data_IF_788884769367
#
_entry.id   IF_788884769367
#
_cell.length_a   1.000
_cell.length_b   1.000
_cell.length_c   1.000
_cell.angle_alpha   90.00
_cell.angle_beta   90.00
_cell.angle_gamma   90.00
#
_symmetry.space_group_name_H-M   'P 1'
#
loop_
_entity.id
_entity.type
_entity.pdbx_description
1 polymer ?
#
# COMPACT_ATOMS: atom_id res chain seq x y z
N UNK A 1 9.68 -48.06 59.00
CA UNK A 1 9.10 -49.43 59.71
C UNK A 1 7.88 -49.24 59.01
N UNK A 2 7.42 -50.50 58.25
CA UNK A 2 6.06 -50.37 58.01
C UNK A 2 5.70 -49.49 56.50
N UNK A 3 5.77 -50.15 55.05
CA UNK A 3 4.92 -51.44 54.39
C UNK A 3 3.37 -51.42 54.53
N UNK A 4 2.58 -51.10 53.51
CA UNK A 4 2.65 -52.18 52.55
C UNK A 4 1.22 -52.02 51.71
N UNK A 5 1.51 -52.32 50.11
CA UNK A 5 0.34 -52.96 49.55
C UNK A 5 -0.69 -51.81 49.00
N UNK A 6 -1.61 -51.98 47.91
CA UNK A 6 -1.39 -52.23 47.01
C UNK A 6 -2.58 -51.83 45.81
N UNK A 7 -2.02 -51.38 44.50
CA UNK A 7 -2.46 -52.05 43.70
C UNK A 7 -4.16 -51.77 42.57
N UNK A 8 -4.47 -51.51 41.97
CA UNK A 8 -4.98 -51.70 40.71
C UNK A 8 -6.39 -50.92 40.85
N UNK A 9 -7.29 -50.69 39.82
CA UNK A 9 -6.94 -51.10 38.16
C UNK A 9 -7.90 -49.64 37.79
N UNK A 10 -8.12 -49.96 36.11
CA UNK A 10 -8.13 -48.80 35.32
C UNK A 10 -9.26 -48.22 34.73
N UNK A 11 -8.97 -47.19 33.85
CA UNK A 11 -10.20 -47.24 32.34
C UNK A 11 -9.06 -46.11 31.61
N UNK A 12 -8.83 -47.50 30.24
CA UNK A 12 -8.88 -47.17 29.25
C UNK A 12 -9.58 -45.46 28.50
N UNK A 13 -8.46 -44.81 27.88
CA UNK A 13 -8.10 -45.66 26.17
C UNK A 13 -7.32 -44.72 25.47
N UNK A 14 -6.83 -45.48 24.69
CA UNK A 14 -5.35 -45.19 24.06
C UNK A 14 -6.42 -43.95 22.49
N UNK A 15 -5.59 -43.36 22.12
CA UNK A 15 -5.93 -42.48 21.06
C UNK A 15 -6.10 -41.16 21.58
N UNK A 16 -4.74 -40.15 21.12
CA UNK A 16 -5.12 -39.47 19.90
C UNK A 16 -3.10 -39.31 19.61
N UNK A 17 -2.91 -39.54 18.48
CA UNK A 17 -2.20 -39.79 17.76
C UNK A 17 -1.06 -38.22 17.81
N UNK A 18 -0.27 -38.24 17.55
CA UNK A 18 0.54 -37.38 17.92
C UNK A 18 1.07 -37.11 15.58
N UNK A 19 0.77 -36.01 14.99
CA UNK A 19 0.21 -35.60 14.20
C UNK A 19 1.51 -34.91 13.73
N UNK A 20 2.12 -35.40 13.36
CA UNK A 20 3.75 -35.07 13.31
C UNK A 20 3.58 -33.99 11.58
N UNK A 21 3.63 -32.31 12.03
CA UNK A 21 3.89 -31.69 10.34
C UNK A 21 4.34 -32.37 9.06
N UNK A 22 3.37 -31.55 8.18
CA UNK A 22 4.25 -31.42 6.76
C UNK A 22 3.15 -29.43 6.51
N UNK A 23 4.19 -28.84 6.81
CA UNK A 23 3.83 -27.34 6.46
C UNK A 23 4.93 -26.68 5.46
N UNK A 24 5.04 -27.02 4.58
CA UNK A 24 5.81 -26.17 3.39
C UNK A 24 5.32 -26.78 1.77
N UNK A 25 4.92 -25.57 1.31
CA UNK A 25 4.54 -25.06 -0.02
C UNK A 25 4.40 -23.85 -0.07
N UNK A 26 5.99 -23.44 -0.55
CA UNK A 26 6.16 -22.08 -0.86
C UNK A 26 5.10 -21.50 -1.97
N UNK A 27 3.99 -21.00 -1.97
CA UNK A 27 3.01 -20.29 -2.81
C UNK A 27 3.91 -18.87 -3.15
N UNK A 28 4.85 -18.75 -3.58
CA UNK A 28 5.66 -17.64 -4.00
C UNK A 28 4.66 -17.48 -5.71
N UNK A 29 3.61 -16.98 -5.60
CA UNK A 29 3.16 -16.87 -7.07
C UNK A 29 2.43 -15.43 -7.22
N UNK A 30 3.35 -14.77 -7.98
CA UNK A 30 3.32 -13.72 -8.55
C UNK A 30 2.35 -12.24 -7.86
N UNK A 31 3.04 -11.67 -6.56
CA UNK A 31 3.12 -10.65 -7.07
C UNK A 31 3.61 -9.93 -7.73
N UNK A 32 2.97 -9.56 -9.11
CA UNK A 32 3.53 -8.65 -10.22
C UNK A 32 2.91 -8.10 -9.65
N UNK A 33 3.88 -6.58 -9.39
CA UNK A 33 3.12 -4.93 -9.24
C UNK A 33 2.11 -4.59 -10.07
N UNK A 34 0.91 -4.97 -10.17
CA UNK A 34 0.24 -4.05 -11.29
C UNK A 34 0.34 -2.97 -11.11
N UNK A 35 1.04 -2.78 -12.75
CA UNK A 35 1.12 -1.43 -13.10
C UNK A 35 0.10 -0.78 -12.82
N UNK A 36 0.02 0.28 -11.82
CA UNK A 36 -1.11 1.40 -11.60
C UNK A 36 -0.26 1.93 -12.96
N UNK A 37 -1.52 2.34 -13.58
CA UNK A 37 -1.14 3.02 -15.02
C UNK A 37 -0.11 4.28 -14.85
N UNK A 38 1.20 3.98 -15.06
CA UNK A 38 2.23 5.18 -14.70
C UNK A 38 2.08 5.89 -15.14
N UNK A 39 1.27 7.37 -14.88
CA UNK A 39 0.76 8.60 -15.43
C UNK A 39 1.70 9.09 -15.58
N UNK A 40 2.34 9.90 -16.94
CA UNK A 40 3.37 11.40 -16.45
C UNK A 40 3.04 12.35 -15.76
N UNK A 41 4.33 13.18 -15.46
CA UNK A 41 3.54 14.40 -14.28
C UNK A 41 2.63 14.96 -14.98
N UNK A 42 2.58 15.11 -16.56
CA UNK A 42 1.85 16.30 -17.49
C UNK A 42 0.06 15.20 -16.97
N UNK A 43 -0.07 13.94 -17.35
CA UNK A 43 -1.13 12.65 -16.85
C UNK A 43 -1.69 13.66 -15.83
N UNK A 44 -0.68 12.96 -14.70
CA UNK A 44 -1.10 13.89 -13.18
C UNK A 44 -1.70 15.11 -12.85
N UNK A 45 -1.17 15.92 -13.94
CA UNK A 45 -1.42 17.46 -13.73
C UNK A 45 -2.97 17.64 -14.26
N UNK A 46 -3.06 16.79 -15.30
CA UNK A 46 -4.68 16.88 -16.12
C UNK A 46 -5.45 16.57 -14.89
N UNK A 47 -5.03 15.11 -14.58
CA UNK A 47 -5.92 14.72 -13.26
C UNK A 47 -6.35 15.91 -12.28
N UNK A 48 -5.24 16.16 -11.47
CA UNK A 48 -4.95 16.93 -11.05
C UNK A 48 -5.88 17.95 -10.95
N UNK A 49 -6.27 18.81 -12.39
CA UNK A 49 -6.93 19.76 -12.69
C UNK A 49 -8.69 19.69 -12.67
N UNK A 50 -8.57 18.44 -13.13
CA UNK A 50 -9.91 17.69 -13.42
C UNK A 50 -10.50 17.29 -11.48
N UNK A 51 -9.63 17.19 -10.62
CA UNK A 51 -10.13 17.19 -9.07
C UNK A 51 -10.57 18.24 -8.67
N UNK A 52 -9.46 19.51 -8.90
CA UNK A 52 -10.12 20.28 -8.25
C UNK A 52 -11.37 20.78 -8.75
N UNK A 53 -11.66 20.70 -9.50
CA UNK A 53 -13.57 20.62 -10.01
C UNK A 53 -14.36 20.30 -9.14
N UNK A 54 -13.96 18.33 -8.90
CA UNK A 54 -14.83 18.43 -7.72
C UNK A 54 -14.61 18.11 -5.69
N UNK A 55 -13.51 18.73 -5.67
CA UNK A 55 -13.07 18.70 -4.40
C UNK A 55 -12.57 20.11 -3.80
N UNK A 56 -12.79 21.17 -4.72
CA UNK A 56 -12.78 22.51 -4.31
C UNK A 56 -14.06 23.48 -4.95
N UNK A 57 -14.52 24.43 -3.88
CA UNK A 57 -15.66 25.50 -4.06
C UNK A 57 -15.38 26.10 -5.55
N UNK A 58 -15.84 26.73 -6.39
CA UNK A 58 -15.60 27.87 -7.32
C UNK A 58 -14.68 29.12 -6.47
N UNK A 59 -14.75 29.49 -5.44
CA UNK A 59 -13.67 30.55 -5.21
C UNK A 59 -12.86 30.37 -4.90
N UNK A 60 -12.01 28.77 -4.90
CA UNK A 60 -10.90 28.64 -4.54
C UNK A 60 -10.22 27.47 -5.74
N UNK A 61 -10.86 27.27 -6.99
CA UNK A 61 -10.63 26.84 -8.06
C UNK A 61 -9.49 26.96 -9.03
N UNK A 62 -9.33 28.03 -8.72
CA UNK A 62 -7.82 28.97 -9.98
C UNK A 62 -7.22 28.86 -9.40
N UNK A 63 -6.87 28.70 -7.32
CA UNK A 63 -5.96 28.72 -6.62
C UNK A 63 -5.53 26.93 -6.71
N UNK A 64 -6.05 26.07 -7.12
CA UNK A 64 -5.95 24.67 -7.00
C UNK A 64 -5.47 24.67 -8.68
N UNK A 65 -6.13 24.66 -9.31
CA UNK A 65 -5.94 24.77 -10.79
C UNK A 65 -4.08 24.82 -11.08
N UNK A 66 -3.85 26.95 -10.46
CA UNK A 66 -2.44 26.93 -10.36
C UNK A 66 -1.11 25.75 -9.84
N UNK A 67 -2.05 25.57 -8.68
CA UNK A 67 -1.10 24.72 -7.63
C UNK A 67 -0.61 23.35 -8.29
N UNK A 68 -1.67 22.64 -9.11
CA UNK A 68 -1.58 21.16 -9.78
C UNK A 68 -0.62 22.32 -11.32
N UNK A 69 -0.90 23.03 -12.05
CA UNK A 69 0.35 23.39 -12.89
C UNK A 69 1.55 23.62 -12.75
N UNK A 70 1.75 24.04 -11.09
CA UNK A 70 2.89 24.36 -10.31
C UNK A 70 3.98 22.86 -10.28
N UNK A 71 2.96 22.11 -9.76
CA UNK A 71 3.35 21.12 -9.39
C UNK A 71 4.01 19.86 -10.43
N UNK A 72 3.17 19.99 -11.56
CA UNK A 72 3.46 19.32 -12.65
C UNK A 72 5.22 19.81 -13.54
N UNK A 73 5.12 21.31 -13.18
CA UNK A 73 6.39 21.06 -13.83
C UNK A 73 7.75 21.42 -12.73
N UNK A 74 7.28 21.59 -11.33
CA UNK A 74 7.84 20.80 -10.48
C UNK A 74 8.27 19.25 -10.81
N UNK A 75 7.42 18.45 -10.58
CA UNK A 75 7.09 16.75 -10.90
C UNK A 75 7.97 16.40 -12.25
N UNK A 76 8.20 17.32 -13.47
CA UNK A 76 8.78 16.87 -14.77
C UNK A 76 10.14 17.46 -14.11
N UNK A 77 10.95 18.60 -12.97
CA UNK A 77 11.97 18.82 -12.50
C UNK A 77 12.58 18.09 -11.80
N UNK A 78 12.02 17.19 -10.96
CA UNK A 78 12.06 16.22 -9.96
C UNK A 78 12.33 15.16 -10.49
N UNK A 79 11.69 14.87 -11.89
CA UNK A 79 11.84 13.34 -12.28
C UNK A 79 13.05 13.38 -13.16
N UNK A 80 13.65 14.32 -13.68
CA UNK A 80 15.10 14.31 -14.35
C UNK A 80 15.60 13.56 -13.75
N UNK A 81 15.77 14.31 -12.40
CA UNK A 81 16.48 14.08 -11.31
C UNK A 81 16.43 12.66 -10.67
N UNK A 82 15.46 11.77 -11.00
CA UNK A 82 15.64 10.12 -10.87
C UNK A 82 14.22 10.52 -9.35
N UNK A 83 13.60 11.49 -8.95
CA UNK A 83 12.48 11.62 -8.41
C UNK A 83 11.33 11.32 -9.13
N UNK A 84 10.62 10.17 -9.23
CA UNK A 84 9.44 10.21 -10.18
C UNK A 84 8.23 10.16 -9.64
N UNK A 85 7.92 11.17 -8.73
CA UNK A 85 6.92 11.31 -8.00
C UNK A 85 5.83 12.36 -8.76
N UNK A 86 4.99 12.45 -8.40
CA UNK A 86 3.69 13.83 -8.69
C UNK A 86 2.95 13.88 -7.20
N UNK A 87 3.41 14.92 -6.34
CA UNK A 87 2.73 15.46 -4.93
C UNK A 87 1.29 16.35 -5.38
N UNK A 88 0.50 15.41 -4.37
CA UNK A 88 -0.96 15.91 -4.22
C UNK A 88 -0.72 16.90 -3.66
N UNK A 89 -1.50 18.24 -4.10
CA UNK A 89 -1.64 19.89 -3.84
C UNK A 89 -3.14 19.77 -3.06
N UNK A 90 -4.03 19.23 -2.87
CA UNK A 90 -5.02 18.96 -2.51
C UNK A 90 -5.11 19.45 -0.61
N UNK A 91 -3.69 18.55 0.06
CA UNK A 91 -3.79 18.15 1.39
C UNK A 91 -3.04 19.38 2.26
N UNK A 92 -4.06 20.00 3.16
CA UNK A 92 -3.34 20.93 3.96
C UNK A 92 -2.49 20.60 5.31
N UNK A 93 -2.28 19.61 5.93
CA UNK A 93 -2.07 18.98 7.62
C UNK A 93 -1.18 18.04 7.55
N UNK A 94 -0.43 17.23 6.84
CA UNK A 94 0.15 16.33 7.27
C UNK A 94 0.16 14.86 5.77
N UNK A 95 1.50 14.93 5.02
CA UNK A 95 1.61 14.28 3.83
C UNK A 95 0.81 14.61 2.86
N UNK A 96 1.06 15.13 1.91
CA UNK A 96 1.01 15.40 0.64
C UNK A 96 0.93 13.67 -0.32
N UNK A 97 -0.44 13.16 -0.30
CA UNK A 97 -0.19 12.52 -1.61
C UNK A 97 0.48 11.86 -2.23
N UNK A 98 1.45 11.04 -2.09
CA UNK A 98 2.57 11.08 -3.75
C UNK A 98 1.92 9.92 -4.47
N UNK A 99 2.12 10.15 -6.16
CA UNK A 99 1.74 9.33 -6.84
C UNK A 99 3.06 8.97 -7.58
N UNK A 100 3.31 7.96 -7.52
CA UNK A 100 4.67 7.53 -8.53
C UNK A 100 4.27 7.53 -10.09
N UNK A 101 5.27 7.79 -10.81
CA UNK A 101 5.25 7.99 -12.15
C UNK A 101 6.17 7.28 -13.10
N UNK A 102 6.11 6.93 -14.38
CA UNK A 102 6.99 6.25 -15.07
C UNK A 102 8.02 7.20 -16.05
N UNK A 103 6.62 8.09 -16.60
CA UNK A 103 7.36 9.13 -17.82
C UNK A 103 7.73 10.57 -16.58
N UNK A 104 8.40 11.47 -17.17
CA UNK A 104 8.75 13.20 -16.74
C UNK A 104 7.96 13.87 -17.74
N UNK A 105 7.34 12.90 -18.45
CA UNK A 105 6.58 14.57 -19.57
C UNK A 105 5.54 15.06 -19.18
#
# INVERSE_FOLDING_TARGET
MGSVTNSLTPARSRRLAAAVLITAVMMAAGMLPRAAEAKSCSQQGEECRALARSKVSAQYFDRYVNRCFAETNACIARCKTGVKVFVDVFDGSGSAQQYPIDECR
#
